data_IF_701051836399
#
_entry.id   IF_701051836399
#
_cell.length_a   1.000
_cell.length_b   1.000
_cell.length_c   1.000
_cell.angle_alpha   90.00
_cell.angle_beta   90.00
_cell.angle_gamma   90.00
#
_symmetry.space_group_name_H-M   'P 1'
#
loop_
_entity.id
_entity.type
_entity.pdbx_description
1 polymer ?
#
# COMPACT_ATOMS: atom_id res chain seq x y z
N UNK A 1 -26.08 17.81 11.09
CA UNK A 1 -25.41 18.45 9.87
C UNK A 1 -24.35 19.13 10.34
N UNK A 2 -22.80 18.45 10.58
CA UNK A 2 -21.51 18.81 10.93
C UNK A 2 -20.66 20.15 9.99
N UNK A 3 -20.89 20.92 10.48
CA UNK A 3 -20.15 22.27 9.57
C UNK A 3 -18.66 21.57 9.69
N UNK A 4 -18.37 21.20 8.43
CA UNK A 4 -16.65 21.31 8.50
C UNK A 4 -16.11 22.58 8.22
N UNK A 5 -15.51 22.87 8.94
CA UNK A 5 -14.35 24.56 8.78
C UNK A 5 -14.06 24.51 7.63
N UNK A 6 -14.17 25.61 7.11
CA UNK A 6 -13.61 25.63 5.37
C UNK A 6 -11.98 25.62 5.48
N UNK A 7 -11.55 25.05 5.02
CA UNK A 7 -10.21 25.29 5.12
C UNK A 7 -9.16 26.72 4.80
N UNK A 8 -8.81 27.15 6.19
CA UNK A 8 -8.17 28.31 6.38
C UNK A 8 -7.32 28.71 5.06
N UNK A 9 -8.21 29.74 4.54
CA UNK A 9 -7.20 30.78 3.49
C UNK A 9 -5.97 31.22 3.97
N UNK A 10 -4.77 30.59 3.84
CA UNK A 10 -3.59 31.17 4.21
C UNK A 10 -2.35 29.74 4.28
N UNK A 11 -3.16 28.20 4.18
CA UNK A 11 -1.61 27.50 4.17
C UNK A 11 -0.71 28.05 2.99
N UNK A 12 0.08 28.94 3.12
CA UNK A 12 1.68 28.97 2.40
C UNK A 12 2.12 27.52 2.20
N UNK A 13 1.78 26.96 0.83
CA UNK A 13 2.51 25.74 1.09
C UNK A 13 4.30 25.78 1.26
N UNK A 14 4.59 24.71 2.17
CA UNK A 14 6.04 24.83 2.04
C UNK A 14 6.20 24.07 0.98
N UNK A 15 7.70 24.77 -0.32
CA UNK A 15 8.20 23.94 -1.25
C UNK A 15 9.12 22.35 -0.28
N UNK A 16 9.27 21.39 -1.15
CA UNK A 16 10.00 20.64 -0.41
C UNK A 16 11.18 20.69 -1.44
N UNK A 17 12.07 20.40 -0.67
CA UNK A 17 13.75 20.12 -1.58
C UNK A 17 13.23 19.31 -2.70
N UNK A 18 13.92 19.12 -4.07
CA UNK A 18 13.73 19.02 -5.16
C UNK A 18 13.66 16.97 -4.94
N UNK A 19 14.88 16.54 -4.46
CA UNK A 19 14.92 15.14 -3.98
C UNK A 19 13.60 15.17 -3.53
N UNK A 20 13.14 14.76 -2.45
CA UNK A 20 11.90 15.15 -1.31
C UNK A 20 10.52 14.88 -2.66
N UNK A 21 10.48 16.15 -3.60
CA UNK A 21 9.43 16.07 -4.18
C UNK A 21 9.13 14.79 -5.23
N UNK A 22 10.30 14.48 -5.91
CA UNK A 22 10.92 13.50 -6.64
C UNK A 22 10.78 12.02 -5.66
N UNK A 23 10.93 12.08 -5.07
CA UNK A 23 10.98 10.47 -4.20
C UNK A 23 9.17 10.54 -3.74
N UNK A 24 8.84 12.05 -3.11
CA UNK A 24 6.84 11.54 -3.17
C UNK A 24 6.06 11.67 -4.68
N UNK A 25 6.98 11.72 -5.67
CA UNK A 25 6.17 11.56 -6.95
C UNK A 25 6.25 10.08 -7.54
N UNK A 26 7.69 9.39 -6.96
CA UNK A 26 8.06 8.10 -7.18
C UNK A 26 7.46 7.03 -6.64
N UNK A 27 6.83 7.32 -5.28
CA UNK A 27 6.06 6.53 -4.37
C UNK A 27 4.63 6.72 -5.06
N UNK A 28 4.12 7.96 -5.35
CA UNK A 28 2.56 8.09 -5.96
C UNK A 28 2.51 7.17 -7.48
N UNK A 29 3.66 7.37 -8.19
CA UNK A 29 3.30 6.46 -9.16
C UNK A 29 3.30 4.77 -9.27
N UNK A 30 4.11 4.51 -8.28
CA UNK A 30 4.16 3.21 -7.40
C UNK A 30 2.84 2.52 -7.23
N UNK A 31 2.16 3.70 -6.34
CA UNK A 31 1.45 3.68 -5.05
C UNK A 31 -0.16 3.19 -6.31
N UNK A 32 -0.14 4.11 -7.95
CA UNK A 32 -0.63 4.20 -9.11
C UNK A 32 -0.84 2.87 -9.53
N UNK A 33 0.43 2.20 -9.78
CA UNK A 33 0.48 0.96 -10.19
C UNK A 33 0.32 -0.12 -9.79
N UNK A 34 0.53 -0.14 -8.15
CA UNK A 34 -0.17 -0.88 -7.85
C UNK A 34 -0.98 -1.27 -7.65
N UNK A 35 -2.51 -0.05 -7.49
CA UNK A 35 -3.35 0.34 -7.95
C UNK A 35 -4.40 -0.40 -8.74
N UNK A 36 -3.88 -0.14 -9.81
CA UNK A 36 -3.95 -0.96 -11.26
C UNK A 36 -3.88 -2.24 -11.35
N UNK A 37 -2.43 -2.73 -11.12
CA UNK A 37 -2.74 -4.07 -10.19
C UNK A 37 -3.56 -4.82 -9.44
N UNK A 38 -4.30 -4.51 -8.47
CA UNK A 38 -5.05 -4.85 -7.74
C UNK A 38 -6.68 -4.88 -8.82
N UNK A 39 -6.72 -3.39 -9.04
CA UNK A 39 -7.83 -3.57 -9.67
C UNK A 39 -8.14 -4.49 -10.80
N UNK A 40 -7.26 -4.80 -11.90
CA UNK A 40 -7.20 -6.00 -12.72
C UNK A 40 -7.20 -7.22 -12.38
N UNK A 41 -6.64 -7.67 -10.72
CA UNK A 41 -6.85 -8.98 -9.88
C UNK A 41 -8.23 -8.86 -9.41
N UNK A 42 -9.14 -7.84 -8.97
CA UNK A 42 -10.60 -8.02 -8.87
C UNK A 42 -11.19 -8.04 -9.81
N UNK A 43 -11.46 -7.07 -11.26
CA UNK A 43 -12.12 -7.31 -12.45
C UNK A 43 -11.83 -9.21 -12.95
N UNK A 44 -10.63 -9.38 -12.94
CA UNK A 44 -10.03 -11.26 -12.87
C UNK A 44 -11.53 -11.74 -12.32
N UNK A 45 -11.41 -11.54 -11.14
CA UNK A 45 -11.95 -12.62 -10.20
C UNK A 45 -13.79 -12.77 -10.37
N UNK A 46 -14.09 -11.22 -10.82
CA UNK A 46 -15.36 -10.74 -11.24
C UNK A 46 -15.80 -11.32 -12.38
N UNK A 47 -15.32 -11.43 -13.28
CA UNK A 47 -15.43 -12.42 -14.67
C UNK A 47 -14.94 -13.90 -14.43
N UNK A 48 -14.45 -14.62 -13.84
CA UNK A 48 -13.55 -15.53 -14.04
C UNK A 48 -13.96 -16.27 -12.45
N UNK A 49 -14.02 -15.55 -11.49
CA UNK A 49 -14.38 -16.67 -10.09
C UNK A 49 -12.93 -16.70 -9.34
N UNK A 50 -13.55 -17.22 -8.06
CA UNK A 50 -12.48 -17.16 -7.36
C UNK A 50 -11.17 -18.52 -7.96
N UNK A 51 -9.54 -18.15 -7.72
CA UNK A 51 -9.07 -19.35 -8.15
C UNK A 51 -9.01 -20.78 -7.36
N UNK A 52 -8.57 -21.57 -7.82
CA UNK A 52 -8.35 -23.11 -7.56
C UNK A 52 -8.25 -22.76 -5.67
N UNK A 53 -8.40 -23.54 -5.14
CA UNK A 53 -7.93 -23.94 -3.83
C UNK A 53 -5.91 -24.30 -3.88
N UNK A 54 -6.17 -25.30 -5.02
CA UNK A 54 -4.97 -25.95 -4.98
C UNK A 54 -3.55 -25.33 -5.68
N UNK A 55 -4.37 -24.21 -6.25
CA UNK A 55 -3.50 -22.87 -6.73
C UNK A 55 -3.07 -21.34 -5.75
N UNK A 56 -4.10 -21.80 -4.73
CA UNK A 56 -3.64 -20.78 -3.58
C UNK A 56 -3.05 -21.25 -2.16
N UNK A 57 -1.83 -20.11 -1.91
CA UNK A 57 -1.23 -20.32 -0.61
C UNK A 57 -1.96 -20.21 0.55
N UNK A 58 -1.77 -21.01 1.38
CA UNK A 58 -2.59 -21.02 2.82
C UNK A 58 -2.00 -20.14 3.66
N UNK A 59 -3.32 -19.25 4.28
CA UNK A 59 -2.90 -18.66 5.07
C UNK A 59 -2.16 -18.46 6.35
N UNK A 60 -1.58 -19.15 6.58
CA UNK A 60 -0.74 -19.81 7.57
C UNK A 60 0.73 -19.90 7.37
N UNK A 61 1.20 -20.17 5.87
CA UNK A 61 1.88 -19.87 5.01
C UNK A 61 2.53 -19.05 5.31
N UNK A 62 1.73 -18.27 4.17
CA UNK A 62 2.11 -16.22 4.46
C UNK A 62 2.12 -16.18 5.55
N UNK A 63 1.50 -16.05 6.58
CA UNK A 63 1.37 -15.56 8.00
C UNK A 63 3.11 -15.78 8.65
N UNK A 64 2.87 -16.83 8.60
CA UNK A 64 4.42 -17.52 9.45
C UNK A 64 5.85 -17.10 8.93
N UNK A 65 5.72 -17.09 7.19
CA UNK A 65 6.84 -16.46 6.47
C UNK A 65 7.36 -15.13 6.61
N UNK A 66 6.03 -14.05 7.03
CA UNK A 66 5.66 -12.99 7.21
C UNK A 66 6.78 -12.85 8.84
N UNK A 67 5.78 -13.52 9.80
CA UNK A 67 6.42 -13.11 10.89
C UNK A 67 8.19 -13.78 10.86
N UNK A 68 8.39 -14.80 10.18
CA UNK A 68 9.85 -15.17 10.62
C UNK A 68 10.84 -13.70 10.38
N UNK A 69 10.19 -13.53 8.78
CA UNK A 69 10.59 -12.53 8.42
C UNK A 69 11.41 -11.13 9.56
N UNK A 70 9.94 -10.80 9.90
CA UNK A 70 9.96 -9.39 10.76
C UNK A 70 10.85 -9.94 12.18
N UNK A 71 11.03 -11.55 12.73
CA UNK A 71 12.02 -11.69 13.95
C UNK A 71 13.41 -11.63 13.07
N UNK A 72 13.67 -11.74 11.87
CA UNK A 72 14.92 -11.57 11.66
C UNK A 72 15.41 -10.44 11.35
N UNK A 73 14.36 -8.89 11.38
CA UNK A 73 14.64 -7.51 11.31
C UNK A 73 14.88 -7.31 12.50
N UNK A 74 14.43 -7.93 13.89
CA UNK A 74 14.49 -7.30 15.03
C UNK A 74 16.16 -7.66 15.37
N UNK A 75 16.48 -6.53 15.68
CA UNK A 75 17.59 -6.71 16.15
C UNK A 75 17.61 -6.89 17.86
N UNK A 76 18.25 -7.82 18.00
CA UNK A 76 18.66 -8.54 19.69
C UNK A 76 18.44 -7.21 20.39
N UNK A 77 17.42 -6.88 21.10
CA UNK A 77 17.48 -6.15 22.04
C UNK A 77 18.14 -6.85 23.41
N UNK A 78 19.49 -6.16 23.78
CA UNK A 78 20.19 -6.65 24.98
C UNK A 78 20.12 -5.81 26.02
#
# INVERSE_FOLDING_TARGET
>A
MTDQPAPADGVVRQRLEPAAADAVRAYAAQTRERADQFAAVLEDIAENGLPAVEDCTPWEELREAHLARLAAQRPAVA
#
